data_IF_210360560724
#
_entry.id   IF_210360560724
#
_cell.length_a   1.000
_cell.length_b   1.000
_cell.length_c   1.000
_cell.angle_alpha   90.00
_cell.angle_beta   90.00
_cell.angle_gamma   90.00
#
_symmetry.space_group_name_H-M   'P 1'
#
loop_
_entity.id
_entity.type
_entity.pdbx_description
1 polymer ?
#
# COMPACT_ATOMS: atom_id res chain seq x y z
N UNK A 1 42.81 -49.08 7.05
CA UNK A 1 41.30 -48.61 7.54
C UNK A 1 42.00 -47.43 9.05
N UNK A 2 41.90 -45.71 8.38
CA UNK A 2 41.07 -44.77 9.03
C UNK A 2 40.02 -44.52 8.19
N UNK A 3 38.73 -44.20 7.78
CA UNK A 3 37.79 -44.04 9.09
C UNK A 3 37.33 -42.33 8.57
N UNK A 4 37.50 -41.55 7.65
CA UNK A 4 36.68 -40.24 7.50
C UNK A 4 35.72 -39.86 7.36
N UNK A 5 35.10 -39.43 8.32
CA UNK A 5 33.90 -39.09 8.50
C UNK A 5 33.58 -37.76 8.27
N UNK A 6 33.03 -37.47 7.23
CA UNK A 6 32.60 -36.99 6.63
C UNK A 6 31.38 -36.23 6.59
N UNK A 7 30.93 -35.38 8.19
CA UNK A 7 29.59 -34.84 9.01
C UNK A 7 29.36 -33.77 7.22
N UNK A 8 28.47 -34.43 6.56
CA UNK A 8 27.84 -33.70 5.73
C UNK A 8 26.68 -32.50 6.46
N UNK A 9 27.30 -31.38 6.35
CA UNK A 9 27.02 -29.80 7.26
C UNK A 9 25.71 -29.88 6.34
N UNK A 10 24.40 -29.81 6.25
CA UNK A 10 23.67 -29.10 5.90
C UNK A 10 23.40 -27.70 6.16
N UNK A 11 23.45 -27.17 4.93
CA UNK A 11 23.84 -25.66 5.04
C UNK A 11 22.15 -24.55 5.66
N UNK A 12 22.53 -24.22 6.32
CA UNK A 12 21.65 -23.44 7.57
C UNK A 12 21.26 -22.18 6.70
N UNK A 13 21.84 -21.56 5.73
CA UNK A 13 21.23 -20.11 4.98
C UNK A 13 21.07 -20.50 3.34
N UNK A 14 20.16 -19.55 2.77
CA UNK A 14 19.65 -19.52 1.35
C UNK A 14 21.37 -19.70 0.22
N UNK A 15 22.10 -18.75 0.86
CA UNK A 15 23.40 -18.86 -0.46
C UNK A 15 24.21 -19.99 -0.41
N UNK A 16 24.51 -20.20 1.03
CA UNK A 16 25.09 -22.06 1.45
C UNK A 16 24.39 -22.87 0.77
N UNK A 17 23.47 -22.94 0.63
CA UNK A 17 22.56 -24.55 0.38
C UNK A 17 22.32 -24.03 -1.52
N UNK A 18 22.50 -22.50 -2.13
CA UNK A 18 22.93 -22.53 -3.44
C UNK A 18 23.65 -22.56 -3.86
N UNK A 19 25.38 -22.38 -2.86
CA UNK A 19 26.81 -22.88 -3.18
C UNK A 19 26.73 -24.38 -3.11
N UNK A 20 26.19 -25.08 -2.14
CA UNK A 20 26.02 -26.44 -1.86
C UNK A 20 25.47 -26.97 -3.53
N UNK A 21 24.19 -26.80 -3.25
CA UNK A 21 23.80 -26.91 -4.99
C UNK A 21 24.56 -27.10 -5.93
N UNK A 22 25.36 -26.07 -5.82
CA UNK A 22 26.39 -25.59 -7.23
C UNK A 22 27.48 -26.21 -6.72
N UNK A 23 28.38 -26.80 -6.04
CA UNK A 23 29.10 -27.74 -6.08
C UNK A 23 29.12 -29.42 -6.08
N UNK A 24 27.68 -29.14 -5.61
CA UNK A 24 27.13 -31.49 -6.19
C UNK A 24 26.78 -31.15 -7.43
N UNK A 25 26.31 -30.18 -8.27
CA UNK A 25 25.89 -30.57 -9.97
C UNK A 25 27.34 -30.37 -10.92
N UNK A 26 28.47 -30.29 -10.36
CA UNK A 26 29.70 -30.36 -10.81
C UNK A 26 30.07 -32.13 -10.72
N UNK A 27 29.39 -32.81 -9.72
CA UNK A 27 29.80 -34.21 -9.54
C UNK A 27 28.77 -35.66 -9.99
N UNK A 28 27.75 -34.71 -10.51
CA UNK A 28 27.00 -35.89 -11.58
C UNK A 28 27.06 -35.62 -13.04
N UNK A 29 27.62 -36.33 -13.67
CA UNK A 29 27.67 -37.25 -15.18
C UNK A 29 26.14 -36.83 -15.53
N UNK A 30 26.03 -35.38 -15.90
CA UNK A 30 24.99 -35.41 -16.70
C UNK A 30 25.37 -35.14 -18.13
N UNK A 31 24.88 -35.56 -19.64
CA UNK A 31 25.50 -36.03 -20.37
C UNK A 31 25.80 -34.24 -21.24
N UNK A 32 27.24 -34.20 -21.61
CA UNK A 32 27.05 -32.86 -22.08
C UNK A 32 26.39 -32.15 -23.67
N UNK A 33 25.16 -32.73 -23.43
CA UNK A 33 24.55 -31.98 -24.51
C UNK A 33 23.71 -30.75 -24.21
N UNK A 34 24.46 -29.67 -24.11
CA UNK A 34 24.33 -28.38 -23.86
C UNK A 34 24.11 -27.93 -22.31
N UNK A 35 25.39 -27.85 -21.95
CA UNK A 35 25.41 -26.89 -20.50
C UNK A 35 25.03 -25.38 -21.01
N UNK A 36 24.62 -25.38 -20.89
CA UNK A 36 24.24 -23.60 -20.57
C UNK A 36 25.71 -23.15 -19.54
N UNK A 37 26.72 -22.76 -20.09
CA UNK A 37 27.17 -22.29 -19.21
C UNK A 37 26.62 -20.92 -18.78
N UNK A 38 26.26 -20.82 -17.64
CA UNK A 38 25.48 -19.83 -16.28
C UNK A 38 26.72 -19.45 -16.29
N UNK A 39 26.96 -18.73 -17.19
CA UNK A 39 28.23 -17.44 -16.76
C UNK A 39 27.59 -16.73 -16.12
N UNK A 40 28.52 -16.56 -14.75
CA UNK A 40 28.38 -15.44 -13.88
C UNK A 40 27.90 -14.35 -14.73
N UNK A 41 27.13 -13.61 -14.70
CA UNK A 41 26.79 -12.59 -15.69
C UNK A 41 28.03 -11.79 -15.53
N UNK A 42 28.63 -11.52 -16.23
CA UNK A 42 30.24 -10.46 -16.33
C UNK A 42 29.21 -8.90 -15.48
N UNK A 43 30.03 -8.05 -14.83
CA UNK A 43 29.29 -6.79 -14.73
C UNK A 43 29.10 -6.08 -15.40
N UNK A 44 29.79 -6.03 -16.61
CA UNK A 44 29.55 -5.57 -18.11
C UNK A 44 27.96 -6.20 -18.54
N UNK A 45 27.70 -7.29 -18.89
CA UNK A 45 26.63 -7.79 -19.15
C UNK A 45 25.32 -7.55 -18.47
N UNK A 46 25.20 -7.80 -17.37
CA UNK A 46 24.69 -7.60 -16.06
C UNK A 46 24.09 -5.86 -15.84
N UNK A 47 24.84 -4.92 -16.32
CA UNK A 47 25.08 -3.49 -16.72
C UNK A 47 23.98 -2.96 -17.89
N UNK A 48 24.58 -4.23 -19.03
CA UNK A 48 24.09 -4.34 -20.43
C UNK A 48 22.26 -4.87 -19.93
N UNK A 49 22.08 -5.39 -19.64
CA UNK A 49 21.10 -6.07 -19.32
C UNK A 49 19.81 -5.35 -18.09
N UNK A 50 20.93 -4.70 -17.21
CA UNK A 50 19.99 -3.63 -16.27
C UNK A 50 19.37 -2.09 -17.10
N UNK A 51 20.30 -2.02 -18.38
CA UNK A 51 20.35 -0.79 -19.48
C UNK A 51 19.36 -1.25 -20.02
N UNK A 52 19.17 -2.51 -20.83
CA UNK A 52 17.90 -3.34 -21.64
C UNK A 52 16.70 -3.09 -21.15
N UNK A 53 16.98 -4.13 -19.77
CA UNK A 53 15.14 -3.55 -19.11
C UNK A 53 15.43 -2.32 -18.81
N UNK A 54 15.79 -1.69 -17.97
CA UNK A 54 15.65 0.07 -17.94
C UNK A 54 15.13 0.72 -18.93
N UNK A 55 15.57 0.40 -19.92
CA UNK A 55 15.30 0.62 -21.40
C UNK A 55 13.94 0.26 -21.78
N UNK A 56 13.79 -0.75 -21.90
CA UNK A 56 12.02 -1.13 -22.02
C UNK A 56 11.00 -1.07 -21.15
N UNK A 57 11.60 -1.07 -19.98
CA UNK A 57 10.48 -0.82 -19.16
C UNK A 57 10.67 0.33 -18.87
N UNK A 58 9.29 1.24 -19.25
CA UNK A 58 8.56 2.59 -18.50
C UNK A 58 8.92 2.48 -17.18
N UNK A 59 10.01 3.13 -16.78
CA UNK A 59 9.62 3.32 -15.21
C UNK A 59 8.75 3.56 -14.41
N UNK A 60 7.87 3.38 -13.69
CA UNK A 60 7.09 3.32 -13.36
C UNK A 60 6.90 4.72 -12.29
N UNK A 61 7.80 5.15 -12.27
CA UNK A 61 7.99 6.18 -11.67
C UNK A 61 7.68 7.63 -11.95
N UNK A 62 7.77 7.26 -13.10
CA UNK A 62 8.33 8.38 -14.42
C UNK A 62 6.68 8.40 -14.62
N UNK A 63 5.54 7.40 -15.05
CA UNK A 63 4.34 7.50 -15.34
C UNK A 63 4.20 8.10 -14.20
N UNK A 64 4.10 7.50 -12.61
CA UNK A 64 3.45 8.46 -11.66
C UNK A 64 3.45 9.32 -11.27
N UNK A 65 4.33 10.08 -11.94
CA UNK A 65 4.42 11.80 -11.92
C UNK A 65 4.10 12.36 -13.39
N UNK A 66 3.85 12.04 -14.07
CA UNK A 66 3.11 12.19 -15.41
C UNK A 66 1.67 12.09 -14.80
N UNK A 67 1.15 10.97 -14.16
CA UNK A 67 -0.35 10.83 -13.30
C UNK A 67 -0.60 12.35 -12.06
N UNK A 68 0.33 12.32 -11.36
CA UNK A 68 0.37 13.69 -10.33
C UNK A 68 0.45 14.75 -11.42
N UNK A 69 1.06 14.92 -12.54
CA UNK A 69 0.90 16.60 -13.27
C UNK A 69 -0.40 16.31 -13.62
N UNK A 70 -1.29 14.92 -14.15
CA UNK A 70 -2.58 15.36 -14.85
C UNK A 70 -3.00 15.86 -13.71
N UNK A 71 -3.14 15.58 -12.39
CA UNK A 71 -3.78 15.54 -11.32
C UNK A 71 -4.20 16.93 -10.81
N UNK A 72 -2.56 17.58 -11.09
CA UNK A 72 -2.23 19.18 -10.38
C UNK A 72 -2.91 19.77 -11.69
N UNK A 73 -3.50 19.61 -12.86
CA UNK A 73 -3.65 20.66 -14.15
C UNK A 73 -5.15 21.32 -13.95
N UNK A 74 -5.35 22.75 -13.83
CA UNK A 74 -6.67 23.08 -13.24
C UNK A 74 -7.32 23.09 -14.48
N UNK A 75 -8.95 22.93 -13.74
CA UNK A 75 -9.71 21.96 -14.36
C UNK A 75 -9.70 22.82 -15.87
N UNK A 76 -10.44 22.00 -16.62
CA UNK A 76 -10.77 22.14 -18.26
C UNK A 76 -11.84 21.38 -18.25
N UNK A 77 -12.91 21.56 -19.13
CA UNK A 77 -13.70 20.83 -19.93
C UNK A 77 -14.46 19.19 -19.86
N UNK A 78 -12.87 18.85 -20.01
CA UNK A 78 -12.54 17.69 -20.66
C UNK A 78 -11.93 16.58 -19.28
N UNK A 79 -11.36 17.27 -18.36
CA UNK A 79 -10.21 16.47 -18.13
C UNK A 79 -10.76 15.69 -17.02
N UNK A 80 -11.82 15.78 -16.64
CA UNK A 80 -12.24 14.80 -15.09
C UNK A 80 -12.02 13.19 -15.70
N UNK A 81 -12.51 13.07 -17.01
CA UNK A 81 -11.88 11.35 -17.46
C UNK A 81 -10.56 11.20 -17.23
N UNK A 82 -9.81 12.54 -17.92
CA UNK A 82 -8.34 11.84 -17.51
C UNK A 82 -7.62 12.03 -16.25
N UNK A 83 -8.10 12.57 -15.25
CA UNK A 83 -7.95 12.31 -13.67
C UNK A 83 -8.48 11.20 -13.51
N UNK A 84 -9.72 10.58 -13.65
CA UNK A 84 -9.85 9.58 -13.52
C UNK A 84 -9.31 8.13 -13.52
N UNK A 85 -8.61 8.41 -14.91
CA UNK A 85 -7.80 7.69 -15.84
C UNK A 85 -6.21 7.44 -14.85
N UNK A 86 -6.00 8.76 -14.78
CA UNK A 86 -4.66 8.87 -13.68
C UNK A 86 -4.67 8.22 -12.31
N UNK A 87 -6.26 8.47 -11.72
CA UNK A 87 -5.95 7.97 -10.65
C UNK A 87 -6.10 6.33 -10.59
N UNK A 88 -6.65 5.51 -11.17
CA UNK A 88 -6.97 4.27 -11.55
C UNK A 88 -5.58 3.72 -11.81
N UNK A 89 -5.10 4.37 -12.62
CA UNK A 89 -3.51 3.76 -13.18
C UNK A 89 -2.61 4.03 -11.63
N UNK A 90 -2.52 5.48 -10.78
CA UNK A 90 -2.01 5.21 -9.42
C UNK A 90 -2.40 4.07 -8.55
N UNK A 91 -3.59 3.94 -8.51
CA UNK A 91 -3.74 2.84 -7.68
C UNK A 91 -3.60 1.51 -7.94
N UNK A 92 -3.26 0.91 -9.48
CA UNK A 92 -2.74 -0.03 -9.51
C UNK A 92 -1.15 -0.03 -9.58
N UNK A 93 -0.62 0.74 -9.40
CA UNK A 93 1.16 0.61 -8.88
C UNK A 93 0.92 1.09 -7.62
N UNK A 94 0.40 1.72 -7.17
CA UNK A 94 0.50 1.71 -5.34
C UNK A 94 -0.22 0.29 -4.35
N UNK A 95 -0.81 -0.27 -5.16
CA UNK A 95 -0.60 -1.52 -4.11
C UNK A 95 0.41 -2.01 -4.07
N UNK A 96 1.61 -1.83 -4.62
CA UNK A 96 2.42 -2.38 -4.58
C UNK A 96 3.62 -1.40 -3.28
N UNK A 97 4.15 -1.67 -2.18
CA UNK A 97 4.48 -1.14 -0.76
C UNK A 97 5.58 -0.10 -1.67
N UNK A 98 6.35 -0.60 -2.34
CA UNK A 98 7.53 0.13 -2.76
C UNK A 98 7.07 1.26 -3.47
N UNK A 99 6.23 1.25 -4.71
CA UNK A 99 5.53 2.09 -5.35
C UNK A 99 4.79 3.43 -4.75
N UNK A 100 3.80 2.52 -3.78
CA UNK A 100 3.39 3.46 -2.43
C UNK A 100 4.73 4.24 -1.66
N UNK A 101 5.56 3.84 -1.31
CA UNK A 101 6.78 4.98 -1.09
C UNK A 101 7.34 5.98 -1.44
N UNK A 102 7.17 5.30 -2.90
CA UNK A 102 7.99 6.40 -4.59
C UNK A 102 6.94 7.51 -3.82
N UNK A 103 5.53 7.10 -4.38
CA UNK A 103 4.37 7.74 -4.69
C UNK A 103 4.58 9.03 -3.17
N UNK A 104 4.78 8.73 -1.78
CA UNK A 104 5.14 10.03 -1.28
C UNK A 104 6.28 10.53 -1.59
N UNK A 105 7.31 10.07 -1.92
CA UNK A 105 8.57 10.24 -1.86
C UNK A 105 8.76 11.72 -3.45
N UNK A 106 7.72 11.42 -4.40
CA UNK A 106 7.79 12.23 -5.58
C UNK A 106 6.31 13.65 -5.11
N UNK A 107 5.95 13.21 -4.03
CA UNK A 107 5.38 14.46 -3.21
C UNK A 107 3.72 14.54 -3.70
N UNK A 108 3.22 12.94 -4.14
CA UNK A 108 2.09 12.40 -4.60
C UNK A 108 0.66 12.70 -3.00
N UNK A 109 1.45 13.10 -2.16
CA UNK A 109 0.49 13.49 -1.01
C UNK A 109 -0.08 14.76 -0.84
N UNK A 110 0.64 15.58 -1.57
CA UNK A 110 0.24 17.20 -1.63
C UNK A 110 -0.53 16.84 -2.17
N UNK A 111 -1.35 16.43 -3.41
CA UNK A 111 -2.32 16.41 -4.28
C UNK A 111 -3.60 15.90 -3.63
N UNK A 112 -3.78 14.89 -2.37
CA UNK A 112 -4.90 14.10 -1.99
C UNK A 112 -5.72 15.21 -1.43
N UNK A 113 -5.29 16.02 -0.14
CA UNK A 113 -6.79 17.16 0.05
C UNK A 113 -7.50 17.81 -0.68
N UNK A 114 -6.86 18.00 -2.00
CA UNK A 114 -7.26 19.13 -3.04
C UNK A 114 -8.32 18.21 -3.74
N UNK A 115 -7.83 16.83 -4.11
CA UNK A 115 -9.04 16.04 -4.46
C UNK A 115 -9.85 15.21 -3.71
N UNK A 116 -9.63 15.40 -2.25
CA UNK A 116 -10.84 14.83 -1.58
C UNK A 116 -12.02 16.31 -1.77
N UNK A 117 -11.68 17.38 -1.83
CA UNK A 117 -12.59 18.30 -1.70
C UNK A 117 -13.05 18.71 -3.61
N UNK A 118 -12.95 17.76 -4.16
CA UNK A 118 -13.24 18.30 -5.29
C UNK A 118 -14.61 18.05 -5.55
N UNK A 119 -15.51 19.14 -6.70
CA UNK A 119 -16.93 18.84 -6.70
C UNK A 119 -17.22 17.68 -7.50
N UNK A 120 -16.54 16.40 -8.12
CA UNK A 120 -16.98 15.39 -8.79
C UNK A 120 -16.90 14.20 -7.38
N UNK A 121 -17.66 13.94 -7.38
CA UNK A 121 -17.90 12.27 -6.21
C UNK A 121 -17.05 11.17 -7.01
N UNK A 122 -16.62 11.71 -8.01
CA UNK A 122 -15.80 9.99 -8.88
C UNK A 122 -14.22 10.05 -8.56
N UNK A 123 -13.33 11.40 -8.62
CA UNK A 123 -12.86 11.92 -7.49
C UNK A 123 -12.26 11.82 -6.62
N UNK A 124 -13.53 12.18 -5.65
CA UNK A 124 -13.10 11.94 -4.33
C UNK A 124 -13.50 10.63 -3.87
N UNK A 125 -14.04 9.46 -4.34
CA UNK A 125 -14.33 8.04 -3.92
C UNK A 125 -12.91 7.40 -4.40
N UNK A 126 -12.34 7.84 -5.89
CA UNK A 126 -11.10 7.36 -6.16
C UNK A 126 -9.98 7.81 -5.61
N UNK A 127 -9.88 8.84 -4.67
CA UNK A 127 -8.58 9.15 -4.36
C UNK A 127 -8.44 8.25 -3.04
N UNK A 128 -9.72 8.43 -2.38
CA UNK A 128 -10.31 7.44 -0.86
C UNK A 128 -9.54 6.35 -0.87
N UNK A 129 -10.03 5.22 -2.31
CA UNK A 129 -9.29 3.69 -2.20
C UNK A 129 -7.92 4.14 -2.86
N UNK A 130 -7.07 4.82 -3.46
CA UNK A 130 -5.54 5.64 -3.62
C UNK A 130 -5.38 5.57 -2.48
N UNK A 131 -5.91 5.94 -1.42
CA UNK A 131 -5.39 6.73 0.10
C UNK A 131 -5.21 5.00 0.74
N UNK A 132 -6.25 3.91 0.75
CA UNK A 132 -6.78 2.96 1.07
C UNK A 132 -5.42 1.80 0.69
N UNK A 133 -4.92 2.02 -0.53
CA UNK A 133 -4.02 1.25 -1.12
C UNK A 133 -2.65 1.53 -0.62
N UNK A 134 -2.40 3.03 -0.37
CA UNK A 134 -0.95 3.44 0.14
C UNK A 134 -1.21 2.89 1.75
N UNK A 135 -1.78 3.17 2.55
CA UNK A 135 -1.46 3.11 3.58
C UNK A 135 -1.98 1.39 4.02
N UNK A 136 -2.58 0.19 3.17
CA UNK A 136 -2.98 -1.12 3.41
C UNK A 136 -1.66 -1.85 3.69
N UNK A 137 -1.14 -2.29 4.74
CA UNK A 137 -0.23 -3.14 5.57
C UNK A 137 1.28 -2.00 5.39
N UNK A 138 1.82 -0.96 5.43
CA UNK A 138 2.24 -0.16 4.89
C UNK A 138 2.60 0.82 6.12
N UNK A 139 3.60 0.38 7.10
CA UNK A 139 3.39 1.60 8.94
C UNK A 139 4.37 2.67 7.73
N UNK A 140 4.80 2.83 6.82
CA UNK A 140 5.19 4.37 6.23
C UNK A 140 4.85 5.10 5.59
N UNK A 141 3.17 4.58 5.20
CA UNK A 141 2.55 5.54 4.70
C UNK A 141 1.67 5.94 5.68
N UNK A 142 1.49 4.99 6.75
CA UNK A 142 0.44 4.88 7.62
C UNK A 142 0.91 6.02 8.51
N UNK A 143 2.00 5.90 8.68
CA UNK A 143 2.48 7.43 9.32
C UNK A 143 2.40 8.58 8.19
N UNK A 144 2.78 8.44 7.88
CA UNK A 144 2.98 9.98 6.34
C UNK A 144 0.88 10.59 6.76
N UNK A 145 0.41 9.61 6.30
CA UNK A 145 -0.95 9.97 6.24
C UNK A 145 -1.25 10.59 7.60
N UNK A 146 -1.11 10.27 8.99
CA UNK A 146 -1.27 11.07 10.53
C UNK A 146 -0.25 12.01 10.51
N UNK A 147 0.46 12.19 10.00
CA UNK A 147 1.83 13.42 9.99
C UNK A 147 0.69 14.75 8.94
N UNK A 148 0.36 13.80 7.49
CA UNK A 148 -0.24 14.84 6.64
C UNK A 148 -1.97 15.41 7.11
N UNK A 149 -2.30 15.02 8.13
CA UNK A 149 -3.86 15.68 8.68
C UNK A 149 -4.75 15.12 8.23
N UNK A 150 -4.64 14.37 6.75
CA UNK A 150 -5.72 13.50 6.01
C UNK A 150 -6.80 12.79 6.70
N UNK A 151 -6.26 12.43 7.97
CA UNK A 151 -7.02 11.39 9.11
C UNK A 151 -8.44 11.83 9.03
N UNK A 152 -8.16 13.52 9.31
CA UNK A 152 -9.61 14.29 9.88
C UNK A 152 -9.87 14.41 8.75
N UNK A 153 -8.83 14.78 7.26
CA UNK A 153 -9.85 14.93 5.99
C UNK A 153 -11.24 13.54 5.79
N UNK A 154 -10.33 12.87 5.90
CA UNK A 154 -11.64 11.49 5.82
C UNK A 154 -12.11 11.49 6.53
N UNK A 155 -11.97 11.61 8.13
CA UNK A 155 -13.12 11.64 8.81
C UNK A 155 -14.32 13.04 8.63
N UNK A 156 -14.18 13.67 7.76
CA UNK A 156 -14.70 14.91 8.02
C UNK A 156 -15.55 14.19 6.53
N UNK A 157 -15.21 13.87 5.46
CA UNK A 157 -15.59 13.37 4.40
C UNK A 157 -17.24 12.22 4.56
N UNK A 158 -16.08 11.36 5.48
CA UNK A 158 -17.88 10.15 6.09
C UNK A 158 -18.36 10.52 6.48
N UNK A 159 -18.34 11.66 7.15
CA UNK A 159 -19.65 12.41 7.83
C UNK A 159 -20.82 13.54 7.13
N UNK A 160 -19.64 13.85 6.01
CA UNK A 160 -20.20 15.53 5.28
C UNK A 160 -20.13 15.11 4.09
N UNK A 161 -19.94 14.20 3.62
CA UNK A 161 -20.26 13.68 1.50
C UNK A 161 -21.28 13.41 1.66
N UNK A 162 -22.31 14.53 0.23
CA UNK A 162 -23.46 13.99 -0.13
C UNK A 162 -23.98 12.87 -0.46
N UNK A 163 -22.62 12.12 -0.76
CA UNK A 163 -22.72 10.63 -1.63
C UNK A 163 -22.22 9.52 -0.76
N UNK A 164 -22.78 8.54 -0.86
CA UNK A 164 -23.35 7.64 0.04
C UNK A 164 -21.62 6.58 -0.48
N UNK A 165 -21.02 6.35 -1.63
CA UNK A 165 -20.53 5.83 -2.17
C UNK A 165 -18.69 6.13 -1.59
N UNK A 166 -18.64 7.92 -1.61
CA UNK A 166 -17.80 8.42 -0.99
C UNK A 166 -17.45 7.79 0.54
N UNK A 167 -18.20 8.07 0.99
CA UNK A 167 -18.80 7.86 2.74
C UNK A 167 -17.97 6.48 3.17
N UNK A 168 -18.66 5.44 2.05
CA UNK A 168 -18.08 4.33 2.49
C UNK A 168 -16.87 3.94 2.01
N UNK A 169 -16.27 4.52 0.77
CA UNK A 169 -14.98 4.23 0.80
C UNK A 169 -13.96 5.14 1.87
N UNK A 170 -14.64 6.33 2.26
CA UNK A 170 -13.60 7.39 3.25
C UNK A 170 -13.41 5.91 4.80
N UNK A 171 -14.79 5.44 4.82
CA UNK A 171 -15.00 4.39 6.31
C UNK A 171 -13.76 3.22 5.99
N UNK A 172 -13.58 2.66 4.91
CA UNK A 172 -12.43 1.81 4.13
C UNK A 172 -11.13 2.23 4.36
N UNK A 173 -11.03 3.34 3.84
CA UNK A 173 -9.21 3.94 3.61
C UNK A 173 -9.20 4.02 5.40
N UNK A 174 -9.77 4.69 6.24
CA UNK A 174 -9.76 5.07 7.86
C UNK A 174 -9.49 3.44 8.46
N UNK A 175 -10.28 2.36 7.69
CA UNK A 175 -10.25 1.16 8.91
C UNK A 175 -8.90 0.84 8.44
N UNK A 176 -8.21 0.83 7.10
CA UNK A 176 -6.99 0.52 6.56
C UNK A 176 -5.41 1.10 7.38
N UNK A 177 -5.70 2.45 7.39
CA UNK A 177 -5.03 3.16 8.53
C UNK A 177 -5.33 2.66 9.41
N UNK A 178 -5.97 1.88 10.31
CA UNK A 178 -5.94 1.88 11.53
C UNK A 178 -5.50 0.32 11.63
N UNK A 179 -5.46 -0.29 11.14
CA UNK A 179 -4.99 -1.79 10.97
C UNK A 179 -3.48 -2.02 11.10
N UNK A 180 -3.27 -2.67 12.38
CA UNK A 180 -2.03 -3.18 12.65
C UNK A 180 -0.71 -2.27 13.47
N UNK A 181 -1.99 -1.18 13.34
CA UNK A 181 -0.93 0.38 13.71
C UNK A 181 -1.90 1.23 14.78
N UNK A 182 -0.71 0.78 16.02
CA UNK A 182 -1.31 1.29 17.22
C UNK A 182 -1.15 3.01 16.94
N UNK A 183 -0.27 3.69 16.54
CA UNK A 183 -0.24 4.84 16.73
C UNK A 183 -1.49 5.52 15.54
N UNK A 184 -1.85 5.01 14.54
CA UNK A 184 -3.23 5.19 14.08
C UNK A 184 -4.05 4.97 14.89
N UNK A 185 -4.31 4.04 15.43
CA UNK A 185 -5.80 4.12 16.65
C UNK A 185 -5.78 4.99 17.70
N UNK A 186 -4.52 4.51 18.48
CA UNK A 186 -4.88 5.88 19.40
C UNK A 186 -4.77 7.81 18.91
N UNK A 187 -4.03 7.80 17.59
CA UNK A 187 -4.70 9.18 16.99
C UNK A 187 -6.48 9.21 15.88
N UNK A 188 -6.74 8.47 15.71
CA UNK A 188 -8.31 8.43 15.53
C UNK A 188 -9.34 8.26 17.09
N UNK A 189 -8.27 7.78 18.18
CA UNK A 189 -9.07 7.83 19.52
C UNK A 189 -8.88 8.88 19.89
N UNK A 190 -8.03 10.07 19.60
CA UNK A 190 -7.96 11.13 19.92
C UNK A 190 -8.62 12.07 19.38
N UNK A 191 -8.88 11.82 18.28
CA UNK A 191 -9.68 12.98 17.45
C UNK A 191 -11.37 12.56 17.65
N UNK A 192 -11.80 11.92 18.19
CA UNK A 192 -13.09 11.34 18.77
C UNK A 192 -13.65 10.57 17.48
N UNK A 193 -12.63 9.62 16.86
CA UNK A 193 -13.22 8.55 16.07
C UNK A 193 -14.25 7.78 16.13
N UNK A 194 -14.71 7.89 17.39
CA UNK A 194 -15.64 6.78 17.60
C UNK A 194 -17.29 7.44 17.73
N UNK A 195 -17.26 8.32 17.68
CA UNK A 195 -18.43 8.98 17.68
C UNK A 195 -18.61 9.19 15.92
N UNK A 196 -17.78 9.53 15.03
CA UNK A 196 -17.83 9.17 13.63
C UNK A 196 -18.27 7.53 13.50
N UNK A 197 -17.79 6.90 13.87
CA UNK A 197 -17.92 5.16 13.37
C UNK A 197 -19.91 4.91 14.50
N UNK A 198 -20.00 5.86 15.05
CA UNK A 198 -21.48 5.61 15.78
C UNK A 198 -22.28 6.31 14.98
N UNK A 199 -22.48 7.34 14.40
CA UNK A 199 -22.94 8.29 13.54
C UNK A 199 -22.98 7.20 12.16
N UNK A 200 -22.32 6.64 11.64
CA UNK A 200 -21.81 5.71 10.20
C UNK A 200 -22.65 4.73 10.67
N UNK A 201 -22.96 3.63 12.23
CA UNK A 201 -23.68 2.85 12.28
C UNK A 201 -25.30 3.29 12.56
N UNK A 202 -25.34 4.39 12.97
CA UNK A 202 -26.72 5.23 12.90
C UNK A 202 -27.81 5.43 11.50
N UNK A 203 -26.20 5.55 10.51
CA UNK A 203 -26.83 6.54 9.05
C UNK A 203 -27.95 4.66 8.22
N UNK A 204 -28.56 4.80 7.43
CA UNK A 204 -29.59 4.12 7.13
C UNK A 204 -28.76 3.23 5.74
N UNK A 205 -27.57 3.19 5.81
CA UNK A 205 -26.50 2.61 5.18
C UNK A 205 -26.25 1.56 5.57
N UNK A 206 -26.69 -0.14 5.06
CA UNK A 206 -25.97 -1.28 5.60
C UNK A 206 -24.37 -1.29 5.30
N UNK A 207 -23.60 -0.94 4.23
CA UNK A 207 -22.13 -1.08 4.40
C UNK A 207 -21.42 -0.40 5.01
N UNK A 208 -22.28 0.57 5.77
CA UNK A 208 -21.55 1.50 6.54
C UNK A 208 -21.54 1.26 8.24
N UNK A 209 -23.36 0.60 8.52
CA UNK A 209 -22.82 -0.40 9.62
C UNK A 209 -22.65 -1.55 9.87
N UNK A 210 -22.20 -2.04 8.80
CA UNK A 210 -21.01 -3.36 8.74
C UNK A 210 -19.50 -2.93 9.26
N UNK A 211 -18.87 -2.24 8.25
CA UNK A 211 -17.45 -1.75 8.38
C UNK A 211 -17.47 -1.17 9.32
N UNK A 212 -17.86 -0.36 10.08
CA UNK A 212 -18.06 0.55 11.22
C UNK A 212 -17.93 -0.20 12.37
N UNK A 213 -19.33 -1.23 12.23
CA UNK A 213 -19.55 -2.17 13.96
C UNK A 213 -17.76 -3.02 13.55
N UNK A 214 -17.26 -3.64 12.30
CA UNK A 214 -16.23 -4.53 12.58
C UNK A 214 -14.66 -3.36 13.08
N UNK A 215 -14.71 -2.22 12.60
CA UNK A 215 -13.78 -1.68 12.72
C UNK A 215 -13.18 -1.46 14.16
N UNK A 216 -14.96 -0.80 14.70
CA UNK A 216 -14.75 -0.84 16.19
C UNK A 216 -14.28 -1.91 17.15
N UNK A 217 -15.35 -3.14 16.64
CA UNK A 217 -14.19 -4.32 16.98
C UNK A 217 -13.13 -4.63 16.62
N UNK A 218 -12.63 -4.55 16.13
CA UNK A 218 -10.54 -4.20 15.41
C UNK A 218 -9.94 -3.67 16.41
N UNK A 219 -10.41 -2.33 16.71
CA UNK A 219 -9.79 -1.80 17.46
C UNK A 219 -9.86 -1.76 19.29
N UNK A 220 -11.14 -2.02 19.33
CA UNK A 220 -11.56 -2.40 21.36
C UNK A 220 -10.92 -3.89 21.33
N UNK A 221 -10.68 -5.03 19.97
CA UNK A 221 -9.35 -6.05 20.87
C UNK A 221 -8.26 -5.90 20.55
N UNK A 222 -8.03 -4.94 19.70
CA UNK A 222 -6.68 -5.00 19.96
C UNK A 222 -6.48 -3.87 20.99
N UNK A 223 -7.04 -3.13 21.73
CA UNK A 223 -6.73 -2.30 22.73
C UNK A 223 -8.03 -2.40 24.01
N UNK A 224 -7.42 -3.33 25.10
CA UNK A 224 -8.28 -3.84 25.63
C UNK A 224 -8.85 -2.39 27.16
N UNK A 225 -7.95 -1.49 27.13
CA UNK A 225 -8.13 0.03 27.90
C UNK A 225 -9.40 0.46 26.98
N UNK A 226 -9.20 0.52 25.77
CA UNK A 226 -10.79 1.30 25.02
C UNK A 226 -12.08 0.34 25.80
N UNK A 227 -11.94 -0.71 26.59
CA UNK A 227 -13.29 -1.28 26.43
C UNK A 227 -13.78 -0.45 27.76
N UNK A 228 -12.81 0.12 28.54
CA UNK A 228 -13.45 0.57 29.79
C UNK A 228 -14.31 2.03 29.68
N UNK A 229 -14.32 2.54 28.13
CA UNK A 229 -14.56 3.95 27.74
C UNK A 229 -15.92 3.41 27.26
N UNK A 230 -16.51 2.31 26.76
CA UNK A 230 -17.46 1.97 26.60
C UNK A 230 -18.60 1.14 27.47
N UNK A 231 -17.93 0.31 28.92
CA UNK A 231 -18.63 -0.33 29.57
C UNK A 231 -18.75 0.78 30.82
N UNK A 232 -18.37 2.23 30.72
CA UNK A 232 -18.46 2.84 31.76
C UNK A 232 -19.27 3.80 31.39
N UNK A 233 -20.39 3.70 30.88
CA UNK A 233 -21.90 4.52 30.77
C UNK A 233 -22.89 3.25 31.60
#
# INVERSE_FOLDING_TARGET
>A
MPGDQREDRIPSNMKDLLKFCMENTKAEDAPSAGASQVNELGTEDREWLEGALNSLTESPVRRMKECIRILKSPNSENEDDDKEAALEELLEWCEYIDFAIDFFKIGGFEILPSLLHDPNSELRWRTLDLIAALVQNNPFCQKAVLDSELLNTMMDVLDNDSTTSVRIKALHAISCLCREEPSAQDNFIKRDGFSYLMRAMQADVEKLKIKSAFLLRNIVNQKPAVKGRFYGL
#
